data_IF_666879467992
#
_entry.id   IF_666879467992
#
_cell.length_a   1.000
_cell.length_b   1.000
_cell.length_c   1.000
_cell.angle_alpha   90.00
_cell.angle_beta   90.00
_cell.angle_gamma   90.00
#
_symmetry.space_group_name_H-M   'P 1'
#
loop_
_entity.id
_entity.type
_entity.pdbx_description
1 polymer ?
#
# COMPACT_ATOMS: atom_id res chain seq x y z
N UNK A 1 24.56 9.74 10.68
CA UNK A 1 24.19 8.39 10.52
C UNK A 1 22.85 8.58 9.92
N UNK A 2 22.95 7.47 9.16
CA UNK A 2 21.49 6.51 8.31
C UNK A 2 20.97 6.50 8.89
N UNK A 3 19.72 6.73 8.62
CA UNK A 3 18.23 5.89 8.93
C UNK A 3 18.29 4.76 8.77
N UNK A 4 16.92 3.86 10.27
CA UNK A 4 16.88 2.46 9.80
C UNK A 4 15.63 2.74 9.40
N UNK A 5 15.31 2.25 8.38
CA UNK A 5 13.84 2.20 7.47
C UNK A 5 13.51 0.38 7.56
N UNK A 6 14.50 -0.15 8.21
CA UNK A 6 13.68 -1.96 8.25
C UNK A 6 12.86 -2.52 8.46
N UNK A 7 12.19 -2.09 9.04
CA UNK A 7 10.85 -2.88 9.81
C UNK A 7 9.39 -2.21 8.84
N UNK A 8 9.70 -0.64 8.85
CA UNK A 8 9.10 -0.28 7.45
C UNK A 8 8.99 -1.01 6.26
N UNK A 9 10.43 -0.86 5.77
CA UNK A 9 10.30 -1.87 4.47
C UNK A 9 10.10 -3.49 4.01
N UNK A 10 10.51 -3.87 5.57
CA UNK A 10 9.66 -5.24 5.82
C UNK A 10 8.08 -5.10 5.79
N UNK A 11 7.74 -4.25 6.51
CA UNK A 11 6.32 -4.58 6.41
C UNK A 11 5.90 -3.92 5.00
N UNK A 12 6.20 -2.84 3.96
CA UNK A 12 6.00 -3.10 3.03
C UNK A 12 5.88 -4.47 2.03
N UNK A 13 7.30 -4.78 2.01
CA UNK A 13 7.70 -6.32 1.13
C UNK A 13 6.33 -7.19 1.71
N UNK A 14 5.82 -7.11 2.61
CA UNK A 14 5.16 -8.62 3.07
C UNK A 14 3.58 -7.91 2.46
N UNK A 15 3.61 -6.56 2.79
CA UNK A 15 2.38 -5.79 2.16
C UNK A 15 2.07 -6.58 0.53
N UNK A 16 2.82 -6.13 0.32
CA UNK A 16 3.16 -6.29 -1.35
C UNK A 16 3.11 -7.86 -1.83
N UNK A 17 3.71 -8.65 -0.79
CA UNK A 17 3.72 -10.00 -1.01
C UNK A 17 1.96 -10.53 -1.17
N UNK A 18 1.30 -9.87 0.31
CA UNK A 18 0.07 -10.52 0.39
C UNK A 18 -0.79 -10.20 -0.66
N UNK A 19 -0.92 -8.47 -1.11
CA UNK A 19 -1.27 -8.09 -2.00
C UNK A 19 -1.98 -8.69 -3.55
N UNK A 20 -0.53 -9.06 -3.94
CA UNK A 20 0.13 -10.33 -5.02
C UNK A 20 -0.77 -11.80 -4.50
N UNK A 21 -0.92 -11.81 -3.63
CA UNK A 21 -1.94 -13.33 -3.18
C UNK A 21 -3.19 -13.30 -3.29
N UNK A 22 -3.87 -12.02 -3.03
CA UNK A 22 -4.89 -11.70 -3.40
C UNK A 22 -5.22 -11.62 -4.38
N UNK A 23 -4.27 -10.98 -5.67
CA UNK A 23 -4.38 -10.58 -7.03
C UNK A 23 -4.60 -11.93 -7.62
N UNK A 24 -3.71 -12.82 -6.35
CA UNK A 24 -3.61 -14.61 -7.60
C UNK A 24 -5.04 -15.41 -7.98
N UNK A 25 -5.83 -14.62 -6.25
CA UNK A 25 -7.05 -15.73 -6.18
C UNK A 25 -8.12 -15.27 -7.23
N UNK A 26 -7.88 -14.35 -8.06
CA UNK A 26 -8.63 -14.17 -9.46
C UNK A 26 -8.00 -14.25 -10.60
N UNK A 27 -6.66 -15.06 -10.87
CA UNK A 27 -6.17 -15.62 -12.11
C UNK A 27 -6.97 -17.64 -12.50
N UNK A 28 -6.79 -17.67 -13.83
CA UNK A 28 -7.54 -18.52 -14.82
C UNK A 28 -6.91 -19.45 -13.83
N UNK A 29 -5.77 -19.85 -12.99
CA UNK A 29 -5.45 -21.30 -12.38
C UNK A 29 -6.20 -21.53 -11.37
N UNK A 30 -6.96 -20.67 -10.69
CA UNK A 30 -8.25 -20.90 -10.02
C UNK A 30 -9.66 -21.53 -10.88
N UNK A 31 -9.59 -22.98 -10.75
CA UNK A 31 -10.26 -23.87 -11.28
C UNK A 31 -11.84 -24.03 -11.94
N UNK A 32 -12.63 -22.81 -11.26
CA UNK A 32 -13.61 -22.13 -11.79
C UNK A 32 -13.83 -21.04 -12.50
N UNK A 33 -13.61 -20.97 -13.44
CA UNK A 33 -13.84 -20.11 -14.63
C UNK A 33 -15.10 -19.81 -15.11
N UNK A 34 -15.58 -18.80 -14.17
CA UNK A 34 -16.87 -17.78 -14.19
C UNK A 34 -16.28 -16.36 -13.85
N UNK A 35 -14.89 -16.22 -13.93
CA UNK A 35 -14.06 -14.85 -13.14
C UNK A 35 -14.67 -13.66 -13.55
N UNK A 36 -15.56 -13.20 -14.62
CA UNK A 36 -15.52 -12.14 -15.62
C UNK A 36 -17.29 -11.27 -15.05
N UNK A 37 -16.93 -10.95 -13.39
CA UNK A 37 -17.40 -9.99 -12.75
C UNK A 37 -16.78 -8.80 -13.42
N UNK A 38 -17.69 -8.06 -13.12
CA UNK A 38 -17.75 -6.26 -12.78
C UNK A 38 -16.96 -6.29 -11.48
N UNK A 39 -16.67 -6.83 -10.53
CA UNK A 39 -16.42 -6.86 -9.45
C UNK A 39 -15.34 -7.43 -8.95
N UNK A 40 -14.90 -8.37 -9.91
CA UNK A 40 -13.51 -8.88 -9.65
C UNK A 40 -12.83 -7.98 -10.60
N UNK A 41 -12.83 -7.35 -11.54
CA UNK A 41 -11.83 -6.51 -12.34
C UNK A 41 -11.87 -5.24 -11.51
N UNK A 42 -12.79 -4.99 -10.55
CA UNK A 42 -12.75 -4.20 -9.85
C UNK A 42 -11.41 -4.17 -8.53
N UNK A 43 -11.95 -5.35 -8.22
CA UNK A 43 -11.16 -5.91 -7.20
C UNK A 43 -9.32 -5.83 -7.83
N UNK A 44 -9.48 -6.48 -8.79
CA UNK A 44 -7.56 -6.52 -8.93
C UNK A 44 -7.48 -5.33 -9.41
N UNK A 45 -8.16 -4.51 -9.69
CA UNK A 45 -8.27 -3.19 -10.28
C UNK A 45 -7.15 -2.37 -8.86
N UNK A 46 -8.28 -1.99 -7.63
CA UNK A 46 -7.89 -1.50 -6.52
C UNK A 46 -6.87 -1.92 -5.62
N UNK A 47 -6.62 -3.31 -5.50
CA UNK A 47 -5.42 -4.03 -5.46
C UNK A 47 -4.35 -4.00 -6.02
N UNK A 48 -3.75 -3.62 -7.68
CA UNK A 48 -2.99 -3.10 -8.37
C UNK A 48 -2.21 -2.11 -7.55
N UNK A 49 -3.74 -1.22 -8.18
CA UNK A 49 -3.04 0.46 -7.65
C UNK A 49 -2.21 0.62 -6.43
N UNK A 50 -3.10 0.05 -5.20
CA UNK A 50 -2.27 -0.27 -3.77
C UNK A 50 -0.80 -0.31 -3.90
N UNK A 51 -0.01 -0.79 -5.00
CA UNK A 51 1.17 -1.42 -5.16
C UNK A 51 1.77 -0.42 -5.84
N UNK A 52 1.22 0.47 -6.43
CA UNK A 52 1.99 1.71 -7.76
C UNK A 52 2.65 2.65 -7.25
N UNK A 53 3.22 2.89 -6.26
CA UNK A 53 4.26 3.65 -5.72
C UNK A 53 5.21 3.34 -4.81
N UNK A 54 5.37 1.72 -4.29
CA UNK A 54 6.59 1.21 -3.55
C UNK A 54 7.49 1.18 -4.22
N UNK A 55 7.70 1.25 -5.77
CA UNK A 55 8.57 1.56 -6.41
C UNK A 55 9.70 3.39 -5.94
N UNK A 56 8.78 4.03 -6.50
CA UNK A 56 8.90 5.22 -5.40
C UNK A 56 9.28 5.80 -4.38
N UNK A 57 9.38 5.34 -3.44
CA UNK A 57 9.69 4.89 -1.76
C UNK A 57 11.31 4.75 -1.89
N UNK A 58 10.78 2.96 -2.79
CA UNK A 58 12.33 2.10 -2.69
C UNK A 58 13.58 3.34 -2.99
N UNK A 59 12.89 3.90 -4.22
CA UNK A 59 14.76 4.49 -4.83
C UNK A 59 15.04 5.87 -4.07
N UNK A 60 13.97 6.39 -3.18
CA UNK A 60 14.27 7.52 -2.36
C UNK A 60 14.75 7.16 -1.80
N UNK A 61 14.84 5.82 -0.91
CA UNK A 61 15.36 5.33 0.22
C UNK A 61 17.17 5.03 -0.41
N UNK A 62 16.94 4.27 -1.51
CA UNK A 62 18.29 4.27 -2.04
C UNK A 62 19.37 5.18 -2.49
N UNK A 63 18.13 6.64 -2.28
CA UNK A 63 19.10 8.10 -2.62
C UNK A 63 19.61 8.54 -1.51
N UNK A 64 18.99 8.01 -0.69
CA UNK A 64 19.11 8.81 0.74
C UNK A 64 18.07 10.07 0.91
N UNK A 65 16.98 10.09 0.00
CA UNK A 65 16.90 11.40 0.08
C UNK A 65 14.83 11.40 0.75
N UNK A 66 15.36 11.64 1.94
CA UNK A 66 14.66 11.28 3.00
C UNK A 66 13.44 12.32 3.04
N UNK A 67 13.57 13.68 2.75
CA UNK A 67 12.53 14.44 2.06
C UNK A 67 11.37 13.55 1.22
N UNK A 68 12.15 12.91 0.24
CA UNK A 68 10.96 12.70 -1.21
C UNK A 68 10.53 11.36 -0.18
N UNK A 69 11.27 10.59 0.62
CA UNK A 69 10.63 8.98 1.68
C UNK A 69 9.35 10.08 2.23
N UNK A 70 9.39 10.77 3.10
CA UNK A 70 8.55 11.39 3.83
C UNK A 70 7.20 11.97 3.11
N UNK A 71 7.38 12.53 1.72
CA UNK A 71 6.62 13.17 1.12
C UNK A 71 5.53 12.20 0.85
N UNK A 72 6.29 10.53 -0.19
CA UNK A 72 5.70 9.57 -1.02
C UNK A 72 4.63 9.08 -0.17
N UNK A 73 5.44 8.48 1.86
CA UNK A 73 4.68 8.17 2.40
C UNK A 73 3.77 8.58 2.61
N UNK A 74 3.70 9.73 3.26
CA UNK A 74 2.20 10.69 3.53
C UNK A 74 1.57 10.53 2.41
N UNK A 75 1.45 11.01 1.27
CA UNK A 75 0.75 10.90 -0.08
C UNK A 75 0.31 9.65 -0.16
N UNK A 76 0.87 8.11 0.23
CA UNK A 76 0.23 6.88 0.13
C UNK A 76 -0.50 6.80 1.23
N UNK A 77 -0.61 7.29 2.18
CA UNK A 77 -0.93 6.93 3.43
C UNK A 77 -2.77 8.00 3.34
N UNK A 78 -2.86 9.45 3.03
CA UNK A 78 -3.82 9.64 2.35
C UNK A 78 -4.41 9.02 1.64
N UNK A 79 -4.00 8.84 0.41
CA UNK A 79 -4.86 7.81 -0.76
C UNK A 79 -5.69 6.27 -0.04
N UNK A 80 -5.01 5.92 0.77
CA UNK A 80 -5.10 4.61 1.55
C UNK A 80 -6.60 5.15 2.29
N UNK A 81 -5.88 6.07 3.23
CA UNK A 81 -7.12 6.71 4.48
C UNK A 81 -8.74 7.08 3.30
N UNK A 82 -8.25 7.95 2.34
CA UNK A 82 -9.34 8.19 1.34
C UNK A 82 -10.33 6.63 0.96
N UNK A 83 -9.52 6.01 0.59
CA UNK A 83 -9.78 4.58 -0.24
C UNK A 83 -10.89 4.16 1.25
N UNK A 84 -10.37 4.03 2.28
CA UNK A 84 -11.11 3.13 3.43
C UNK A 84 -12.29 4.11 3.65
N UNK A 85 -12.63 5.36 3.38
CA UNK A 85 -13.59 6.65 3.52
C UNK A 85 -14.83 6.24 2.75
N UNK A 86 -14.52 5.36 1.41
CA UNK A 86 -15.95 5.00 0.64
C UNK A 86 -16.44 4.25 1.12
N UNK A 87 -17.82 4.51 0.71
CA UNK A 87 -19.06 3.43 1.03
C UNK A 87 -18.59 1.78 0.50
N UNK A 88 -18.80 1.31 1.70
CA UNK A 88 -18.45 -0.04 1.67
C UNK A 88 -19.32 -0.98 1.31
N UNK A 89 -20.75 -0.62 1.34
CA UNK A 89 -22.06 -1.14 0.69
C UNK A 89 -21.68 -0.86 -0.97
N UNK A 90 -21.52 0.03 -1.31
CA UNK A 90 -20.90 0.04 -3.42
C UNK A 90 -20.15 -0.52 -3.07
N UNK A 91 -19.86 -2.13 -3.95
CA UNK A 91 -19.16 -3.20 -4.47
C UNK A 91 -18.24 -2.68 -5.27
N UNK A 92 -18.34 -1.62 -5.91
CA UNK A 92 -17.13 -1.39 -6.72
C UNK A 92 -16.22 -0.58 -6.17
N UNK A 93 -16.33 0.17 -5.14
CA UNK A 93 -15.80 1.42 -4.17
C UNK A 93 -14.42 0.22 -3.55
N UNK A 94 -13.61 0.90 -3.63
CA UNK A 94 -12.02 0.43 -2.69
C UNK A 94 -12.72 -0.23 -1.49
N UNK A 95 -13.08 0.73 -0.71
CA UNK A 95 -13.18 0.04 0.73
C UNK A 95 -13.68 -1.55 0.72
N UNK A 96 -14.93 -1.51 -0.25
CA UNK A 96 -15.98 -2.76 -0.52
C UNK A 96 -14.40 -3.37 -0.70
N UNK A 97 -13.77 -3.32 -1.80
CA UNK A 97 -12.64 -4.19 -2.65
C UNK A 97 -11.75 -4.76 -1.14
N UNK A 98 -11.00 -3.84 -0.83
CA UNK A 98 -10.04 -3.97 0.65
C UNK A 98 -10.61 -4.85 1.59
N UNK A 99 -12.31 -4.59 2.29
CA UNK A 99 -12.61 -5.61 2.92
C UNK A 99 -12.86 -7.00 2.65
N UNK A 100 -13.39 -7.08 1.62
CA UNK A 100 -12.96 -8.69 0.84
C UNK A 100 -12.10 -9.43 0.82
N UNK A 101 -10.61 -8.73 1.03
CA UNK A 101 -9.22 -8.91 0.72
C UNK A 101 -8.88 -8.85 2.37
N UNK A 102 -9.50 -8.40 3.55
CA UNK A 102 -8.81 -8.12 5.15
C UNK A 102 -8.00 -9.40 5.48
N UNK A 103 -8.06 -10.64 4.84
CA UNK A 103 -7.47 -11.85 5.35
C UNK A 103 -5.88 -11.79 4.72
N UNK A 104 -5.78 -11.14 3.66
CA UNK A 104 -4.75 -11.21 2.97
C UNK A 104 -4.22 -9.71 3.02
N UNK A 105 -4.82 -8.70 2.85
CA UNK A 105 -4.62 -7.30 2.64
C UNK A 105 -5.19 -6.13 3.92
N UNK A 106 -4.40 -5.88 5.25
CA UNK A 106 -4.69 -5.27 6.04
C UNK A 106 -4.63 -3.63 5.18
N UNK A 107 -5.52 -2.36 5.50
CA UNK A 107 -5.25 -1.61 4.57
C UNK A 107 -4.73 -0.48 6.01
N UNK A 108 -5.44 -0.87 7.09
CA UNK A 108 -4.94 0.19 8.19
C UNK A 108 -3.64 -0.37 8.56
N UNK A 109 -3.27 -1.09 8.60
CA UNK A 109 -1.78 -1.89 9.07
C UNK A 109 -0.54 -1.07 8.40
N UNK A 110 -0.80 -1.10 7.07
CA UNK A 110 -0.14 -0.37 5.86
C UNK A 110 -0.28 0.97 6.00
N UNK A 111 -1.31 1.81 6.58
CA UNK A 111 -1.39 2.96 6.25
C UNK A 111 -0.27 3.29 8.03
N UNK A 112 -0.51 2.73 8.56
CA UNK A 112 0.34 2.87 10.02
C UNK A 112 1.39 2.79 9.91
N UNK A 113 2.18 1.85 8.75
CA UNK A 113 3.59 1.78 8.34
C UNK A 113 4.25 2.73 7.68
N UNK A 114 3.06 3.17 6.57
CA UNK A 114 3.48 4.40 5.72
C UNK A 114 3.88 5.52 6.46
N UNK A 115 2.46 6.17 7.72
CA UNK A 115 2.50 7.34 8.65
C UNK A 115 4.13 6.89 9.51
N UNK A 116 4.52 6.05 9.90
CA UNK A 116 5.91 5.50 10.54
C UNK A 116 6.99 5.93 9.83
N UNK A 117 6.96 5.50 8.62
CA UNK A 117 7.90 5.70 7.27
C UNK A 117 8.11 7.09 7.29
N UNK A 118 6.70 7.85 7.71
CA UNK A 118 6.82 9.39 7.31
C UNK A 118 7.48 10.33 8.35
N UNK A 119 7.15 9.68 9.28
CA UNK A 119 7.46 10.63 10.37
C UNK A 119 8.83 10.53 11.02
N UNK A 120 9.85 9.02 10.65
CA UNK A 120 11.18 8.56 10.60
C UNK A 120 11.53 9.67 9.82
N UNK A 121 11.18 9.46 8.40
CA UNK A 121 12.05 10.63 7.34
C UNK A 121 11.63 11.52 7.40
N UNK A 122 11.07 12.25 8.05
CA UNK A 122 10.73 13.89 8.44
C UNK A 122 11.65 14.49 9.56
N UNK A 123 11.97 13.40 10.65
CA UNK A 123 13.07 13.34 11.38
C UNK A 123 14.43 13.36 11.14
N UNK A 124 14.53 13.05 10.44
CA UNK A 124 16.18 12.69 9.02
C UNK A 124 16.05 14.52 8.76
N UNK A 125 15.56 14.60 8.03
CA UNK A 125 15.33 16.10 6.94
C UNK A 125 15.54 17.03 8.35
N UNK A 126 14.81 17.22 9.42
CA UNK A 126 14.85 18.32 10.35
C UNK A 126 16.53 17.94 11.01
N UNK A 127 17.06 16.42 11.51
CA UNK A 127 18.36 16.40 12.36
C UNK A 127 19.40 17.04 11.35
N UNK A 128 19.28 16.70 9.97
CA UNK A 128 20.04 17.30 8.65
C UNK A 128 19.97 18.96 8.42
N UNK A 129 19.76 19.60 8.64
CA UNK A 129 19.06 20.88 8.88
C UNK A 129 19.81 21.72 10.21
N UNK A 130 19.93 20.87 11.18
CA UNK A 130 20.51 21.25 12.45
C UNK A 130 21.77 21.55 12.46
#
# INVERSE_FOLDING_TARGET
>A
MGINYTDELASLVLFTGNTALAIRQYSPYRADTTLASRTVARDVMWLSDSLHNFEAIGRSVLQANHAHVAFMAGLLAEQFQEHLQTDPSDPESPAAAFQRHTQYVDLHAVIATLLNLQAKAAAAVEEATV
#
